data_IF_010536399937
#
_entry.id   IF_010536399937
#
_cell.length_a   1.000
_cell.length_b   1.000
_cell.length_c   1.000
_cell.angle_alpha   90.00
_cell.angle_beta   90.00
_cell.angle_gamma   90.00
#
_symmetry.space_group_name_H-M   'P 1'
#
loop_
_entity.id
_entity.type
_entity.pdbx_description
1 polymer ?
#
# COMPACT_ATOMS: atom_id res chain seq x y z
N UNK A 1 7.51 8.08 5.13
CA UNK A 1 6.56 8.49 5.78
C UNK A 1 5.33 8.22 6.08
N UNK A 2 4.69 8.05 7.02
CA UNK A 2 2.94 7.24 6.74
C UNK A 2 2.39 7.73 8.22
N UNK A 3 0.98 7.65 8.37
CA UNK A 3 0.52 8.02 9.56
C UNK A 3 -0.02 6.65 10.14
N UNK A 4 0.48 5.97 11.13
CA UNK A 4 -0.51 4.49 11.45
C UNK A 4 -1.14 4.69 12.91
N UNK A 5 -2.02 4.06 13.61
CA UNK A 5 -2.56 4.21 14.80
C UNK A 5 -2.59 5.57 15.31
N UNK A 6 -2.81 6.83 14.75
CA UNK A 6 -3.04 7.78 14.79
C UNK A 6 -1.77 8.88 15.10
N UNK A 7 -0.69 7.99 14.98
CA UNK A 7 0.52 8.65 15.14
C UNK A 7 1.89 7.91 13.79
N UNK A 8 2.55 9.59 13.21
CA UNK A 8 3.11 9.40 12.44
C UNK A 8 4.79 8.48 12.43
N UNK A 9 4.67 8.01 11.59
CA UNK A 9 5.72 6.87 11.66
C UNK A 9 6.67 7.36 9.98
N UNK A 10 8.16 6.74 10.25
CA UNK A 10 8.68 6.54 9.31
C UNK A 10 9.65 5.21 9.37
N UNK A 11 9.76 4.32 8.36
CA UNK A 11 10.38 3.45 7.54
C UNK A 11 11.48 3.67 6.66
N UNK A 12 12.87 3.34 6.93
CA UNK A 12 13.66 3.07 5.24
C UNK A 12 14.33 1.53 5.38
N UNK A 13 15.13 1.67 4.52
CA UNK A 13 15.30 0.06 3.99
C UNK A 13 16.97 0.90 3.89
N UNK A 14 17.84 -0.42 4.37
CA UNK A 14 19.63 -0.07 4.62
C UNK A 14 19.68 0.15 2.96
N UNK A 15 20.81 0.39 2.50
CA UNK A 15 20.93 0.49 0.93
C UNK A 15 22.19 -0.64 0.97
N UNK A 16 22.80 -1.01 1.89
CA UNK A 16 23.70 -2.52 1.54
C UNK A 16 22.50 -3.98 1.84
N UNK A 17 23.54 -4.82 1.52
CA UNK A 17 22.84 -6.27 1.66
C UNK A 17 24.08 -6.81 2.99
N UNK A 18 23.48 -7.52 4.14
CA UNK A 18 21.56 -8.04 4.29
C UNK A 18 21.00 -6.64 4.59
N UNK A 19 19.64 -6.47 4.00
CA UNK A 19 19.14 -5.59 4.00
C UNK A 19 18.16 -5.61 5.00
N UNK A 20 18.30 -3.91 5.88
CA UNK A 20 17.69 -3.94 7.22
C UNK A 20 16.47 -3.35 6.73
N UNK A 21 15.32 -3.32 7.49
CA UNK A 21 14.32 -2.62 7.52
C UNK A 21 13.77 -2.14 8.43
N UNK A 22 14.37 -0.97 9.17
CA UNK A 22 14.12 -0.05 10.33
C UNK A 22 12.39 1.07 10.78
N UNK A 23 11.86 0.94 11.19
CA UNK A 23 10.71 1.80 11.89
C UNK A 23 10.95 2.81 13.07
N UNK A 24 10.69 3.71 12.75
CA UNK A 24 10.48 4.82 13.58
C UNK A 24 9.33 5.69 13.89
N UNK A 25 9.25 5.91 15.28
CA UNK A 25 7.65 6.61 15.52
C UNK A 25 8.28 8.15 16.01
N UNK A 26 7.60 9.37 15.79
CA UNK A 26 7.85 10.46 16.33
C UNK A 26 6.56 10.31 17.55
N UNK A 27 7.66 11.23 18.57
CA UNK A 27 7.15 11.11 19.71
C UNK A 27 6.06 12.10 19.48
N UNK A 28 5.14 12.12 20.48
CA UNK A 28 3.74 13.30 20.85
C UNK A 28 4.11 14.67 20.78
N UNK A 29 5.49 14.93 21.26
CA UNK A 29 5.83 16.24 21.04
C UNK A 29 6.22 16.98 19.43
N UNK A 30 6.11 15.97 18.53
CA UNK A 30 6.89 15.80 17.21
C UNK A 30 8.27 16.22 16.92
N UNK A 31 8.77 15.88 18.03
CA UNK A 31 10.55 16.73 18.52
C UNK A 31 11.60 15.64 18.16
N UNK A 32 11.31 14.47 18.34
CA UNK A 32 12.71 13.29 17.94
C UNK A 32 11.78 11.90 17.52
N UNK A 33 12.63 11.12 16.84
CA UNK A 33 12.15 9.84 16.31
C UNK A 33 12.90 8.78 16.96
N UNK A 34 11.91 8.04 17.51
CA UNK A 34 12.77 6.64 18.26
C UNK A 34 12.33 5.46 17.63
N UNK A 35 13.60 4.96 17.71
CA UNK A 35 13.34 3.36 16.90
C UNK A 35 12.28 2.11 17.19
N UNK A 36 11.67 1.61 16.74
CA UNK A 36 10.54 1.11 17.16
C UNK A 36 11.26 -0.52 16.71
N UNK A 37 11.47 -0.83 15.76
CA UNK A 37 12.25 -2.09 15.62
C UNK A 37 12.65 -2.21 13.89
N UNK A 38 13.61 -3.08 14.42
CA UNK A 38 14.63 -3.00 13.28
C UNK A 38 14.48 -4.69 12.91
N UNK A 39 14.53 -5.28 11.45
CA UNK A 39 14.51 -6.31 11.10
C UNK A 39 15.19 -6.55 10.05
N UNK A 40 16.40 -7.79 9.42
CA UNK A 40 16.54 -7.89 8.41
C UNK A 40 16.43 -8.70 7.49
N UNK A 41 15.67 -8.21 6.33
CA UNK A 41 15.20 -8.90 5.65
C UNK A 41 15.27 -10.25 4.99
N UNK A 42 16.64 -10.47 5.47
CA UNK A 42 17.00 -11.99 5.01
C UNK A 42 16.23 -12.86 6.19
N UNK A 43 15.92 -12.40 7.56
CA UNK A 43 15.29 -13.37 8.31
C UNK A 43 13.87 -13.68 8.08
N UNK A 44 13.27 -13.03 7.26
CA UNK A 44 11.70 -12.86 7.05
C UNK A 44 11.66 -13.42 5.13
N UNK A 45 12.77 -13.64 4.59
CA UNK A 45 12.27 -13.68 3.39
C UNK A 45 13.61 -15.12 2.83
N UNK A 46 12.98 -15.89 2.77
CA UNK A 46 13.88 -17.73 2.75
C UNK A 46 13.73 -17.80 1.36
N UNK A 47 13.10 -17.04 -0.04
CA UNK A 47 12.89 -16.82 -1.17
C UNK A 47 14.27 -16.60 -1.93
N UNK A 48 14.41 -16.51 -2.84
CA UNK A 48 15.49 -16.50 -3.99
C UNK A 48 16.09 -14.99 -3.60
N UNK A 49 17.37 -15.25 -3.53
CA UNK A 49 18.11 -13.86 -3.10
C UNK A 49 17.24 -12.09 -4.08
N UNK A 50 17.35 -11.73 -3.09
CA UNK A 50 16.86 -10.06 -3.74
C UNK A 50 18.14 -9.65 -4.67
N UNK A 51 17.29 -9.28 -5.83
CA UNK A 51 17.62 -9.14 -7.37
C UNK A 51 18.31 -7.30 -6.86
N UNK A 52 17.22 -6.72 -6.23
CA UNK A 52 17.24 -5.27 -5.89
C UNK A 52 16.89 -4.95 -4.52
N UNK A 53 17.16 -3.72 -4.33
CA UNK A 53 16.60 -3.98 -2.45
C UNK A 53 15.30 -3.06 -2.77
N UNK A 54 14.28 -3.91 -1.41
CA UNK A 54 13.09 -3.71 -1.37
C UNK A 54 12.84 -2.13 -1.62
N UNK A 55 11.58 -1.95 -2.14
CA UNK A 55 11.25 -0.34 -2.54
C UNK A 55 10.43 -0.46 -1.27
N UNK A 56 9.83 0.91 -0.52
CA UNK A 56 8.60 0.47 0.76
C UNK A 56 7.33 1.20 -0.18
N UNK A 57 6.15 -0.03 -0.15
CA UNK A 57 5.40 0.48 -0.73
C UNK A 57 4.58 1.22 0.79
N UNK A 58 4.11 0.94 1.39
CA UNK A 58 3.22 1.08 2.63
C UNK A 58 3.66 1.33 4.11
N UNK A 59 2.82 1.64 5.14
CA UNK A 59 2.83 1.39 6.11
C UNK A 59 1.42 1.12 6.66
N UNK A 60 0.74 -0.15 7.31
CA UNK A 60 -0.27 -0.28 7.54
C UNK A 60 -0.92 0.67 8.51
N UNK A 61 -1.84 1.10 7.89
CA UNK A 61 -2.39 2.17 8.53
C UNK A 61 -3.08 2.04 10.36
N UNK A 62 -3.41 0.96 10.82
CA UNK A 62 -4.20 0.17 11.81
C UNK A 62 -2.96 -1.08 12.84
N UNK A 63 -2.01 -1.43 11.72
CA UNK A 63 -0.84 -1.80 12.93
C UNK A 63 0.39 -1.49 12.40
N UNK A 64 0.86 -0.82 13.42
CA UNK A 64 2.52 0.10 12.71
C UNK A 64 3.44 -1.13 12.57
N UNK A 65 3.19 -2.46 12.92
CA UNK A 65 4.36 -3.20 13.26
C UNK A 65 4.14 -4.15 11.82
N UNK A 66 3.09 -3.95 11.30
CA UNK A 66 3.46 -4.17 9.01
C UNK A 66 3.57 -3.35 8.29
N UNK A 67 4.47 -3.72 7.99
CA UNK A 67 5.16 -2.80 6.59
C UNK A 67 5.03 -3.18 5.18
N UNK A 68 4.51 -2.56 4.05
CA UNK A 68 4.04 -3.54 2.72
C UNK A 68 5.64 -2.78 2.05
N UNK A 69 6.11 -3.93 1.62
CA UNK A 69 7.50 -3.89 0.86
C UNK A 69 7.42 -4.85 -0.80
N UNK A 70 8.04 -3.77 -1.48
CA UNK A 70 7.41 -4.26 -3.19
C UNK A 70 9.01 -4.63 -3.32
N UNK A 71 9.43 -6.32 -3.60
CA UNK A 71 10.37 -6.76 -4.05
C UNK A 71 10.04 -7.63 -5.44
N UNK A 72 10.54 -6.80 -6.72
CA UNK A 72 10.80 -6.96 -7.73
C UNK A 72 9.18 -6.85 -7.97
N UNK A 73 8.21 -7.84 -8.55
CA UNK A 73 6.81 -7.88 -8.69
C UNK A 73 5.84 -8.19 -7.41
N UNK A 74 6.58 -8.74 -6.31
CA UNK A 74 5.94 -8.96 -5.60
C UNK A 74 5.23 -7.77 -4.17
N UNK A 75 4.48 -7.62 -4.09
CA UNK A 75 4.10 -7.01 -2.57
C UNK A 75 4.18 -8.01 -1.36
N UNK A 76 5.17 -7.70 -0.11
CA UNK A 76 4.89 -8.52 0.91
C UNK A 76 4.64 -7.64 1.92
N UNK A 77 3.54 -8.19 3.04
CA UNK A 77 3.31 -7.34 3.74
C UNK A 77 4.11 -8.38 5.20
N UNK A 78 4.90 -7.16 5.94
CA UNK A 78 5.91 -8.16 7.17
C UNK A 78 5.75 -6.98 8.11
N UNK A 79 5.55 -8.18 9.16
CA UNK A 79 5.37 -8.04 10.46
C UNK A 79 6.78 -8.05 11.36
N UNK A 80 6.91 -6.46 11.57
CA UNK A 80 8.87 -6.32 12.23
C UNK A 80 8.60 -6.70 13.32
N UNK A 81 7.40 -7.02 14.28
CA UNK A 81 7.33 -7.69 15.89
C UNK A 81 7.67 -8.77 15.92
N UNK A 82 7.12 -9.56 15.15
CA UNK A 82 6.77 -10.83 14.88
C UNK A 82 8.25 -11.59 13.90
N UNK A 83 8.88 -10.83 13.21
CA UNK A 83 9.98 -10.71 12.09
C UNK A 83 9.34 -11.78 11.07
N UNK A 84 8.32 -11.90 10.52
CA UNK A 84 7.77 -12.75 9.73
C UNK A 84 6.88 -12.22 8.40
N UNK A 85 6.46 -12.94 7.09
CA UNK A 85 5.46 -12.23 6.08
C UNK A 85 4.08 -12.79 6.50
N UNK A 86 3.22 -11.60 6.71
CA UNK A 86 2.04 -12.19 6.90
C UNK A 86 1.20 -11.97 5.39
N UNK A 87 1.84 -11.27 4.51
CA UNK A 87 0.59 -11.78 3.32
C UNK A 87 1.67 -11.22 1.92
N UNK A 88 1.36 -12.10 0.63
CA UNK A 88 1.84 -11.84 -0.45
C UNK A 88 0.99 -11.49 -1.64
N UNK A 89 1.41 -10.61 -2.60
CA UNK A 89 0.62 -10.73 -3.89
C UNK A 89 1.76 -10.01 -4.92
N UNK A 90 1.02 -10.71 -6.10
CA UNK A 90 1.90 -10.05 -7.29
C UNK A 90 1.08 -9.14 -7.88
N UNK A 91 2.68 -7.55 -7.80
CA UNK A 91 1.75 -6.26 -8.42
C UNK A 91 1.60 -6.96 -9.92
N UNK A 92 0.69 -6.47 -10.67
CA UNK A 92 0.14 -6.00 -11.78
C UNK A 92 1.37 -5.42 -12.76
N UNK A 93 1.48 -3.63 -12.10
CA UNK A 93 2.60 -2.49 -12.44
C UNK A 93 3.34 -2.49 -10.95
N UNK A 94 4.85 -2.65 -11.54
CA UNK A 94 5.92 -2.49 -9.93
C UNK A 94 5.67 -1.55 -9.58
N UNK A 95 5.25 -0.32 -10.23
CA UNK A 95 6.11 1.27 -10.01
C UNK A 95 4.70 2.12 -9.36
N UNK A 96 3.81 1.60 -9.08
CA UNK A 96 3.07 2.41 -8.33
C UNK A 96 2.57 2.45 -6.83
N UNK A 97 3.60 3.77 -6.49
CA UNK A 97 3.39 3.87 -4.82
C UNK A 97 1.89 3.48 -3.94
N UNK A 98 1.85 2.19 -2.97
CA UNK A 98 0.51 2.09 -2.85
C UNK A 98 -0.10 2.63 -1.62
N UNK A 99 -1.08 3.35 -1.52
CA UNK A 99 -1.94 4.07 -0.56
C UNK A 99 -3.12 3.10 -0.10
N UNK A 100 -2.36 2.55 1.08
CA UNK A 100 -3.45 2.00 2.33
C UNK A 100 -4.02 3.41 3.01
N UNK A 101 -5.39 3.05 2.53
CA UNK A 101 -6.45 3.73 3.01
C UNK A 101 -7.25 3.34 3.68
N UNK A 102 -7.41 3.66 4.77
CA UNK A 102 -8.67 2.93 6.19
C UNK A 102 -9.45 4.37 5.26
N UNK A 103 -10.91 3.60 4.63
CA UNK A 103 -11.89 4.46 4.41
C UNK A 103 -12.63 4.82 5.61
N UNK A 104 -12.84 5.71 5.85
CA UNK A 104 -13.60 5.96 7.29
C UNK A 104 -14.86 5.44 7.44
N UNK A 105 -15.47 5.15 8.62
CA UNK A 105 -16.52 4.27 8.48
C UNK A 105 -18.16 5.19 8.00
N UNK A 106 -18.34 6.68 7.70
CA UNK A 106 -19.24 7.36 7.04
C UNK A 106 -18.29 7.06 5.91
N UNK A 107 -18.29 6.47 5.28
CA UNK A 107 -17.81 6.30 3.78
C UNK A 107 -18.64 4.76 3.70
N UNK A 108 -19.95 4.62 3.52
CA UNK A 108 -20.59 3.83 3.14
C UNK A 108 -20.45 3.66 1.93
N UNK A 109 -20.05 2.44 1.49
CA UNK A 109 -20.35 1.87 0.18
C UNK A 109 -21.09 2.31 -0.69
N UNK A 110 -20.78 3.14 -1.47
CA UNK A 110 -21.80 3.96 -2.15
C UNK A 110 -21.92 2.85 -3.60
N UNK A 111 -22.82 1.82 -3.69
CA UNK A 111 -23.01 1.29 -5.11
C UNK A 111 -23.16 2.63 -6.11
N UNK A 112 -21.88 2.35 -6.94
CA UNK A 112 -21.11 3.10 -8.00
C UNK A 112 -22.70 3.10 -9.14
N UNK A 113 -23.55 3.93 -9.39
CA UNK A 113 -24.89 3.58 -10.13
C UNK A 113 -24.86 3.18 -11.26
N UNK A 114 -25.33 1.84 -12.00
CA UNK A 114 -24.73 1.17 -12.83
C UNK A 114 -25.72 1.89 -13.62
N UNK A 115 -24.33 2.47 -14.66
CA UNK A 115 -25.45 3.52 -15.38
C UNK A 115 -26.23 2.97 -16.65
N UNK A 116 -27.69 3.01 -16.33
CA UNK A 116 -28.83 2.62 -17.20
C UNK A 116 -29.12 3.48 -18.10
N UNK A 117 -27.93 3.47 -19.14
CA UNK A 117 -28.14 4.71 -20.38
C UNK A 117 -28.43 3.59 -21.49
N UNK A 118 -30.43 4.19 -21.22
CA UNK A 118 -31.05 3.94 -21.99
C UNK A 118 -32.16 4.17 -22.16
N UNK A 119 -32.63 5.82 -22.27
CA UNK A 119 -34.20 5.67 -22.61
C UNK A 119 -34.17 7.12 -23.64
N UNK A 120 -34.11 7.37 -24.73
CA UNK A 120 -34.33 8.58 -25.40
C UNK A 120 -35.51 9.16 -25.12
N UNK A 121 -34.77 10.99 -25.19
CA UNK A 121 -35.73 11.81 -25.64
C UNK A 121 -35.00 12.90 -26.19
N UNK A 122 -34.89 12.94 -27.98
CA UNK A 122 -34.61 14.22 -28.75
C UNK A 122 -34.65 15.12 -28.40
N UNK A 123 -33.14 15.98 -28.33
CA UNK A 123 -33.59 17.45 -28.90
C UNK A 123 -31.73 17.87 -28.90
N UNK A 124 -31.97 18.73 -30.15
CA UNK A 124 -30.64 18.77 -30.81
C UNK A 124 -29.58 19.94 -30.99
N UNK A 125 -28.67 20.14 -30.28
CA UNK A 125 -27.23 20.92 -31.14
C UNK A 125 -25.93 20.39 -31.03
N UNK A 126 -24.97 20.42 -31.62
CA UNK A 126 -23.64 20.32 -31.73
C UNK A 126 -22.66 20.70 -30.85
N UNK A 127 -22.01 20.25 -29.54
CA UNK A 127 -19.84 20.45 -30.54
C UNK A 127 -19.27 19.82 -29.72
N UNK A 128 -18.34 19.03 -30.04
CA UNK A 128 -17.02 18.10 -29.69
C UNK A 128 -15.86 19.33 -28.45
N UNK A 129 -14.85 18.75 -27.98
CA UNK A 129 -14.84 17.91 -27.64
C UNK A 129 -13.55 17.40 -26.03
N UNK A 130 -13.38 15.94 -26.05
CA UNK A 130 -12.40 15.72 -25.34
C UNK A 130 -13.16 15.37 -23.93
N UNK A 131 -12.97 13.97 -23.27
CA UNK A 131 -11.76 13.51 -21.80
C UNK A 131 -12.27 12.08 -21.71
N UNK A 132 -11.18 11.71 -21.90
CA UNK A 132 -10.21 10.76 -20.75
C UNK A 132 -11.45 9.02 -21.10
N UNK A 133 -10.75 8.06 -21.48
CA UNK A 133 -10.68 6.57 -21.27
C UNK A 133 -10.45 6.52 -19.61
N UNK A 134 -11.27 5.84 -18.86
CA UNK A 134 -11.20 5.43 -17.33
C UNK A 134 -10.86 3.92 -17.52
N UNK A 135 -10.03 3.19 -17.39
CA UNK A 135 -9.67 2.52 -17.07
C UNK A 135 -9.59 2.11 -15.27
N UNK A 136 -10.89 0.66 -15.40
CA UNK A 136 -10.99 0.64 -14.01
C UNK A 136 -10.42 -0.79 -13.69
N UNK A 137 -9.58 -0.66 -12.74
CA UNK A 137 -8.52 -2.06 -12.22
C UNK A 137 -9.23 -2.51 -11.16
N UNK A 138 -9.75 -3.54 -10.84
CA UNK A 138 -10.16 -4.38 -10.36
C UNK A 138 -8.83 -5.51 -9.12
N UNK A 139 -9.01 -5.34 -8.15
CA UNK A 139 -8.64 -5.35 -6.95
C UNK A 139 -8.94 -6.72 -6.40
N UNK A 140 -9.10 -8.20 -6.72
CA UNK A 140 -9.64 -8.79 -5.40
C UNK A 140 -8.63 -9.08 -4.67
N UNK A 141 -9.01 -9.35 -3.18
CA UNK A 141 -8.11 -9.68 -2.36
C UNK A 141 -8.67 -11.03 -1.72
N UNK A 142 -8.16 -11.98 -1.57
CA UNK A 142 -8.86 -13.34 -0.96
C UNK A 142 -7.64 -13.40 0.51
N UNK A 143 -8.51 -13.99 1.19
CA UNK A 143 -8.13 -14.01 2.71
C UNK A 143 -7.93 -15.70 2.84
N UNK A 144 -6.80 -15.94 2.70
CA UNK A 144 -6.72 -17.49 2.96
C UNK A 144 -7.01 -17.68 4.78
N UNK A 145 -7.64 -18.45 4.91
CA UNK A 145 -8.46 -18.78 6.53
C UNK A 145 -7.06 -19.89 7.25
#
# INVERSE_FOLDING_TARGET
MGESEGKLRYVEVSKEKPYVVSSFSLDDGGSSWTLDHEVAFTTVWDDEPLKEMPAIGAIDPLNSHVVYLVCGNQLLGVDMEKEKITGSSRLAIPSVPILPCVLPTWLESSQIPSADWSKKTAAKRETSPDMVKKETLHVEVELMN
#
